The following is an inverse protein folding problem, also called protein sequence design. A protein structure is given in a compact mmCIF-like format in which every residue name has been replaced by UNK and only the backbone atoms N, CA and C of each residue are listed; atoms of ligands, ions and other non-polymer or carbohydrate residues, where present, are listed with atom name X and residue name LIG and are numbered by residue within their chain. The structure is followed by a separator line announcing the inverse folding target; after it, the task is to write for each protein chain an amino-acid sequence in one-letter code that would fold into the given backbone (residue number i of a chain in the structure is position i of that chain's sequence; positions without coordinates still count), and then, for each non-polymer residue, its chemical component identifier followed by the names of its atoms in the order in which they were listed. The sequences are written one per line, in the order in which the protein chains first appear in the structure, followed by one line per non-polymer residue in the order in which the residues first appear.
data_IF_338701978467
#
_entry.id   IF_338701978467
#
_cell.length_a   1.000
_cell.length_b   1.000
_cell.length_c   1.000
_cell.angle_alpha   90.00
_cell.angle_beta   90.00
_cell.angle_gamma   90.00
#
_symmetry.space_group_name_H-M   'P 1'
#
loop_
_entity.id
_entity.type
_entity.pdbx_description
1 polymer ?
#
# COMPACT_ATOMS: atom_id res chain seq x y z
N UNK A 1 -8.03 9.83 -6.24
CA UNK A 1 -8.67 9.66 -5.34
C UNK A 1 -9.92 8.28 -6.33
N UNK A 2 -10.41 8.78 -7.58
CA UNK A 2 -11.60 7.86 -8.16
C UNK A 2 -11.35 6.49 -8.31
N UNK A 3 -10.02 6.59 -9.11
CA UNK A 3 -9.24 5.50 -9.43
C UNK A 3 -8.85 4.74 -8.17
N UNK A 4 -8.28 5.31 -7.17
CA UNK A 4 -7.66 4.31 -5.47
C UNK A 4 -8.96 4.20 -5.40
N UNK A 5 -10.24 4.77 -5.17
CA UNK A 5 -11.54 4.46 -4.49
C UNK A 5 -12.37 3.19 -5.26
N UNK A 6 -11.98 3.26 -6.51
CA UNK A 6 -12.05 2.01 -7.48
C UNK A 6 -11.41 0.77 -7.03
N UNK A 7 -10.56 0.76 -6.88
CA UNK A 7 -9.33 0.00 -6.96
C UNK A 7 -9.80 -0.94 -5.13
N UNK A 8 -9.68 -0.21 -4.62
CA UNK A 8 -10.03 -0.64 -3.16
C UNK A 8 -10.97 -1.51 -3.28
N UNK A 9 -12.37 -0.80 -3.92
CA UNK A 9 -13.43 -1.65 -3.90
C UNK A 9 -13.37 -2.71 -4.48
N UNK A 10 -12.53 -2.94 -5.73
CA UNK A 10 -13.21 -4.18 -5.96
C UNK A 10 -12.16 -5.64 -5.24
N UNK A 11 -10.73 -4.70 -4.36
CA UNK A 11 -9.66 -5.36 -3.52
C UNK A 11 -10.79 -5.80 -2.05
N UNK A 12 -11.90 -4.91 -1.66
CA UNK A 12 -12.79 -5.60 -0.89
C UNK A 12 -13.85 -6.84 -1.36
N UNK A 13 -14.09 -6.70 -2.46
CA UNK A 13 -15.11 -7.44 -2.80
C UNK A 13 -14.41 -9.13 -2.91
N UNK A 14 -13.42 -9.03 -3.19
CA UNK A 14 -11.99 -10.32 -3.52
C UNK A 14 -11.79 -10.99 -1.99
N UNK A 15 -11.81 -9.90 -0.83
CA UNK A 15 -11.32 -10.21 0.15
C UNK A 15 -12.58 -10.49 0.83
N UNK A 16 -13.83 -10.20 0.44
CA UNK A 16 -15.28 -10.68 0.78
C UNK A 16 -15.53 -11.86 0.53
N UNK A 17 -14.94 -12.51 -0.28
CA UNK A 17 -15.46 -13.63 -1.10
C UNK A 17 -16.99 -13.00 -2.33
N UNK A 18 -17.26 -11.91 -2.43
CA UNK A 18 -18.54 -11.33 -2.93
C UNK A 18 -17.94 -11.55 -4.70
N UNK A 19 -19.24 -11.59 -5.13
CA UNK A 19 -19.52 -11.87 -7.26
C UNK A 19 -19.83 -10.23 -7.55
N UNK A 20 -18.57 -9.62 -8.14
CA UNK A 20 -18.52 -8.18 -8.63
C UNK A 20 -18.83 -8.72 -10.37
N UNK A 21 -19.70 -7.70 -10.84
CA UNK A 21 -20.27 -7.48 -12.00
C UNK A 21 -19.54 -6.42 -12.59
N UNK A 22 -19.50 -5.97 -14.11
CA UNK A 22 -19.05 -5.02 -14.41
C UNK A 22 -20.01 -3.79 -14.49
N UNK A 23 -21.30 -3.96 -14.15
CA UNK A 23 -22.40 -2.92 -13.51
C UNK A 23 -21.61 -2.05 -12.44
N UNK A 24 -21.14 -2.63 -11.46
CA UNK A 24 -20.36 -2.70 -10.19
C UNK A 24 -19.15 -1.31 -10.13
N UNK A 25 -18.88 -1.52 -11.83
CA UNK A 25 -17.75 -0.62 -12.12
C UNK A 25 -17.79 1.32 -11.89
N UNK A 26 -19.28 1.11 -12.27
CA UNK A 26 -20.20 2.78 -12.36
C UNK A 26 -20.03 3.63 -11.00
N UNK A 27 -20.33 1.91 -9.96
CA UNK A 27 -20.60 2.76 -8.80
C UNK A 27 -19.83 2.61 -8.05
N UNK A 28 -18.63 2.18 -8.19
CA UNK A 28 -17.17 1.30 -7.37
C UNK A 28 -16.47 2.44 -6.97
N UNK A 29 -16.31 3.79 -7.27
CA UNK A 29 -15.73 4.59 -6.38
C UNK A 29 -16.45 5.07 -4.83
N UNK A 30 -17.96 5.34 -5.25
CA UNK A 30 -18.50 5.96 -3.87
C UNK A 30 -18.11 5.46 -2.81
N UNK A 31 -18.52 4.12 -2.30
CA UNK A 31 -17.96 3.66 -0.89
C UNK A 31 -16.79 4.01 -0.24
N UNK A 32 -15.54 4.40 -1.02
CA UNK A 32 -14.44 4.22 -0.47
C UNK A 32 -13.99 5.67 -0.59
N UNK A 33 -14.56 6.30 -1.47
CA UNK A 33 -14.26 7.78 -1.77
C UNK A 33 -13.91 8.93 -1.06
N UNK A 34 -14.84 8.83 -0.17
CA UNK A 34 -15.00 10.27 1.03
C UNK A 34 -13.85 9.94 2.32
N UNK A 35 -13.70 8.22 2.62
CA UNK A 35 -12.42 8.10 3.73
C UNK A 35 -11.54 8.29 2.93
N UNK A 36 -10.65 7.90 1.23
CA UNK A 36 -9.61 8.02 0.54
C UNK A 36 -9.88 9.45 0.67
N UNK A 37 -10.72 10.52 0.15
CA UNK A 37 -10.13 12.27 0.05
C UNK A 37 -9.96 12.57 1.30
N UNK A 38 -10.39 11.85 2.59
CA UNK A 38 -10.09 12.64 4.13
C UNK A 38 -8.34 12.09 4.24
N UNK A 39 -8.12 11.17 3.95
CA UNK A 39 -6.57 10.55 3.64
C UNK A 39 -5.56 11.59 3.29
N UNK A 40 -6.39 11.75 1.87
CA UNK A 40 -5.34 12.46 1.07
C UNK A 40 -5.71 13.83 1.66
N UNK A 41 -6.32 14.76 1.76
CA UNK A 41 -6.48 15.73 2.39
C UNK A 41 -5.56 15.96 4.23
N UNK A 42 -5.59 15.40 4.94
CA UNK A 42 -4.18 14.75 5.40
C UNK A 42 -2.91 15.00 5.40
N UNK A 43 -3.00 14.03 5.09
CA UNK A 43 -1.20 13.82 3.82
C UNK A 43 -1.47 15.04 3.73
N UNK A 44 -1.83 15.74 2.66
CA UNK A 44 -1.37 17.06 1.73
C UNK A 44 -1.55 18.08 3.26
N UNK A 45 -2.14 18.55 4.23
CA UNK A 45 -1.90 19.61 4.76
C UNK A 45 -0.99 19.09 5.97
N UNK A 46 -0.74 17.99 5.89
CA UNK A 46 0.86 17.86 6.72
C UNK A 46 1.94 18.31 5.82
N UNK A 47 1.83 17.67 4.59
CA UNK A 47 3.31 18.01 4.02
C UNK A 47 3.10 19.57 3.33
N UNK A 48 2.05 20.19 3.53
CA UNK A 48 2.08 21.39 3.37
C UNK A 48 2.12 22.15 4.75
N UNK A 49 2.06 22.30 5.79
CA UNK A 49 3.04 22.31 6.73
C UNK A 49 4.61 22.11 7.35
N UNK A 50 4.89 21.06 6.68
CA UNK A 50 6.53 20.74 6.67
C UNK A 50 7.09 21.63 5.73
N UNK A 51 6.22 22.12 4.44
CA UNK A 51 6.70 22.74 3.29
C UNK A 51 7.09 24.50 3.90
N UNK A 52 6.32 24.71 4.98
CA UNK A 52 6.09 25.97 5.53
C UNK A 52 7.03 26.33 6.90
N UNK A 53 7.46 25.17 7.35
CA UNK A 53 8.36 25.17 8.43
C UNK A 53 9.47 24.77 8.58
N UNK A 54 10.02 23.91 7.66
CA UNK A 54 11.27 23.48 7.52
C UNK A 54 12.35 24.27 6.84
N UNK A 55 11.90 25.02 5.83
CA UNK A 55 12.87 25.86 5.52
C UNK A 55 13.42 26.92 6.00
N UNK A 56 14.85 26.51 6.26
CA UNK A 56 16.11 27.66 6.65
C UNK A 56 16.41 26.89 8.17
N UNK A 57 15.74 25.80 8.92
CA UNK A 57 16.42 25.17 9.30
C UNK A 57 17.38 24.26 9.06
N UNK A 58 18.27 23.95 10.28
CA UNK A 58 19.32 23.23 9.79
C UNK A 58 18.68 21.62 10.09
N UNK A 59 19.11 20.93 9.20
CA UNK A 59 18.71 19.32 9.26
C UNK A 59 17.36 19.24 9.09
N UNK A 60 16.47 20.00 8.33
CA UNK A 60 15.23 19.96 7.97
C UNK A 60 15.35 18.98 7.03
N UNK A 61 15.94 18.41 6.03
CA UNK A 61 15.47 16.81 5.16
C UNK A 61 15.55 15.79 6.26
N UNK A 62 16.69 15.78 7.78
CA UNK A 62 16.28 14.45 8.37
C UNK A 62 14.83 14.49 9.16
N UNK A 63 14.30 15.80 9.68
CA UNK A 63 13.21 15.64 10.11
C UNK A 63 11.83 15.53 9.06
N UNK A 64 11.94 16.13 8.13
CA UNK A 64 10.67 15.47 6.90
C UNK A 64 11.31 14.25 6.51
N UNK A 65 12.45 13.51 6.46
CA UNK A 65 12.45 12.36 6.34
C UNK A 65 11.86 11.48 7.55
N UNK A 66 12.37 11.65 8.80
CA UNK A 66 11.84 11.14 9.93
C UNK A 66 10.00 10.90 10.30
N UNK A 67 9.50 12.58 9.88
CA UNK A 67 8.07 12.98 9.76
C UNK A 67 7.42 11.71 8.53
N UNK A 68 8.19 11.85 7.54
CA UNK A 68 7.23 10.93 6.14
C UNK A 68 7.33 9.54 6.78
N UNK A 69 9.03 9.48 7.37
CA UNK A 69 8.89 7.85 8.00
C UNK A 69 8.08 7.08 8.99
N UNK A 70 7.58 7.88 9.83
CA UNK A 70 6.47 8.07 10.47
C UNK A 70 5.09 8.08 10.08
N UNK A 71 4.78 8.45 9.46
CA UNK A 71 3.60 8.83 8.36
C UNK A 71 3.27 7.21 7.53
N UNK A 72 4.53 7.02 7.05
CA UNK A 72 4.68 5.49 6.14
C UNK A 72 4.31 4.43 6.62
N UNK A 73 4.63 4.79 8.17
CA UNK A 73 4.54 3.40 9.07
C UNK A 73 3.14 3.34 9.67
N UNK A 74 2.82 4.91 10.20
CA UNK A 74 0.84 4.91 10.58
C UNK A 74 -0.11 5.16 9.74
N UNK A 75 0.12 5.39 8.52
CA UNK A 75 -0.97 4.88 7.87
C UNK A 75 -1.07 3.94 6.92
N UNK A 76 0.01 2.70 6.74
CA UNK A 76 0.34 1.49 6.17
C UNK A 76 -1.13 0.44 6.28
N UNK A 77 -1.58 0.65 7.51
CA UNK A 77 -2.95 -0.40 6.91
C UNK A 77 -4.15 0.77 6.75
N UNK A 78 -4.03 1.82 6.53
CA UNK A 78 -5.54 2.71 6.29
C UNK A 78 -5.99 1.84 4.86
N UNK A 79 -5.23 1.89 3.75
CA UNK A 79 -6.21 1.50 3.07
C UNK A 79 -7.28 0.07 3.30
N UNK A 80 -6.80 -0.75 4.03
CA UNK A 80 -7.76 -1.96 4.98
C UNK A 80 -8.57 -1.43 5.36
N UNK A 81 -8.40 -0.58 6.41
CA UNK A 81 -9.36 -0.08 7.10
C UNK A 81 -10.43 0.36 6.15
N UNK A 82 -9.82 1.53 5.41
CA UNK A 82 -11.26 1.76 4.09
C UNK A 82 -11.54 1.00 3.57
N UNK A 83 -11.54 0.03 2.95
CA UNK A 83 -12.30 -0.89 2.54
C UNK A 83 -12.96 -1.79 3.07
N UNK A 84 -12.58 -2.24 4.23
CA UNK A 84 -13.38 -3.32 5.44
C UNK A 84 -14.49 -2.43 5.67
N UNK A 85 -14.67 -0.84 5.79
CA UNK A 85 -15.77 -0.03 6.21
C UNK A 85 -15.82 -0.37 7.53
N UNK A 86 -14.72 -0.08 8.48
CA UNK A 86 -14.95 0.02 9.45
C UNK A 86 -15.42 1.51 10.79
N UNK A 87 -14.30 2.33 10.19
CA UNK A 87 -14.24 3.73 10.81
C UNK A 87 -14.33 4.73 9.83
N UNK A 88 -14.68 5.59 9.97
CA UNK A 88 -14.73 7.18 8.92
C UNK A 88 -13.81 8.34 9.20
N UNK A 89 -13.51 9.32 8.69
CA UNK A 89 -13.29 10.16 9.11
C UNK A 89 -11.79 10.32 10.15
N UNK A 90 -10.99 10.95 10.58
CA UNK A 90 -10.53 11.02 11.71
C UNK A 90 -10.09 9.57 12.42
N UNK A 91 -11.09 8.85 12.85
CA UNK A 91 -10.93 7.81 13.84
C UNK A 91 -10.18 6.39 12.80
N UNK A 92 -10.12 6.74 11.82
CA UNK A 92 -9.44 5.51 11.19
C UNK A 92 -7.86 5.52 10.72
N UNK A 93 -7.68 6.98 11.47
CA UNK A 93 -5.94 6.88 12.12
C UNK A 93 -5.81 6.62 13.91
N UNK A 94 -6.80 6.32 13.83
CA UNK A 94 -6.55 5.85 15.39
C UNK A 94 -6.47 4.53 15.42
N UNK A 95 -7.68 3.61 14.60
CA UNK A 95 -7.62 2.57 14.47
C UNK A 95 -6.34 1.73 13.81
N UNK A 96 -5.87 2.74 12.85
CA UNK A 96 -4.92 2.41 12.25
C UNK A 96 -3.11 2.34 13.24
N UNK A 97 -3.38 2.96 14.42
CA UNK A 97 -2.83 3.39 15.08
C UNK A 97 -2.60 2.16 16.12
N UNK A 98 -3.73 1.69 16.45
CA UNK A 98 -4.10 0.88 17.81
C UNK A 98 -3.84 -0.43 16.97
N UNK A 99 -4.50 -0.34 15.45
CA UNK A 99 -4.04 -1.64 15.24
C UNK A 99 -2.65 -2.14 15.18
N UNK A 100 -1.27 -1.41 14.88
CA UNK A 100 -0.18 -1.18 15.21
C UNK A 100 0.23 -1.66 16.09
N UNK A 101 0.15 -0.83 17.23
CA UNK A 101 0.81 -1.02 18.71
C UNK A 101 -0.15 -2.70 18.54
N UNK A 102 -0.95 -3.59 18.65
CA UNK A 102 -1.32 -5.09 19.02
C UNK A 102 -0.89 -5.71 17.94
N UNK A 103 -0.73 -5.24 16.64
CA UNK A 103 -0.12 -6.29 15.59
C UNK A 103 0.92 -5.63 14.76
N UNK A 104 1.93 -4.99 14.89
CA UNK A 104 3.40 -4.43 13.90
C UNK A 104 3.66 -5.35 13.59
N UNK A 105 4.14 -6.45 14.79
CA UNK A 105 5.52 -8.00 14.45
C UNK A 105 4.78 -8.54 13.00
N UNK A 106 3.16 -8.87 13.81
CA UNK A 106 3.11 -10.28 12.78
C UNK A 106 2.32 -9.36 11.16
N UNK A 107 2.11 -7.99 11.43
CA UNK A 107 1.79 -7.25 10.40
C UNK A 107 2.95 -6.75 9.42
N UNK A 108 4.33 -6.58 9.59
CA UNK A 108 5.56 -5.88 8.82
C UNK A 108 6.23 -7.00 8.64
N UNK A 109 6.24 -8.41 9.24
CA UNK A 109 7.46 -9.25 9.02
C UNK A 109 6.76 -10.08 7.58
N UNK A 110 5.73 -10.60 7.26
CA UNK A 110 5.30 -11.07 6.54
C UNK A 110 5.20 -10.04 5.11
N UNK A 111 4.65 -8.54 5.06
CA UNK A 111 5.16 -7.72 4.41
C UNK A 111 6.71 -7.15 3.65
N UNK A 112 7.62 -7.28 4.92
CA UNK A 112 8.75 -7.21 4.42
C UNK A 112 9.21 -8.21 3.61
N UNK A 113 8.97 -9.47 4.00
CA UNK A 113 9.82 -10.82 3.45
C UNK A 113 9.11 -10.85 1.53
N UNK A 114 7.66 -10.13 1.33
CA UNK A 114 7.49 -10.27 0.11
C UNK A 114 8.18 -8.85 -0.24
N UNK A 115 8.26 -7.75 0.22
CA UNK A 115 9.17 -6.79 -0.82
C UNK A 115 10.24 -7.43 -0.79
N UNK A 116 11.37 -7.88 -0.11
CA UNK A 116 12.20 -8.48 -0.16
C UNK A 116 12.13 -9.51 -1.15
N UNK A 117 11.46 -10.52 -1.45
CA UNK A 117 10.82 -11.51 -2.54
C UNK A 117 10.90 -10.39 -3.92
N UNK A 118 9.59 -9.36 -4.07
CA UNK A 118 9.82 -8.92 -5.07
C UNK A 118 10.76 -7.90 -5.76
N UNK A 119 11.81 -7.97 -4.69
CA UNK A 119 13.02 -7.60 -5.43
C UNK A 119 14.11 -8.07 -5.79
N UNK A 120 14.19 -8.98 -5.03
CA UNK A 120 15.19 -9.77 -5.79
C UNK A 120 14.52 -10.92 -6.76
N UNK A 121 13.57 -11.18 -6.65
CA UNK A 121 13.36 -11.95 -8.07
C UNK A 121 13.48 -11.23 -9.56
N UNK A 122 13.09 -9.79 -9.79
CA UNK A 122 13.16 -9.17 -10.73
C UNK A 122 15.24 -8.92 -11.05
N UNK A 123 15.87 -8.77 -10.03
CA UNK A 123 17.29 -9.08 -9.73
C UNK A 123 18.00 -9.30 -11.18
N UNK A 124 17.89 -11.06 -11.33
CA UNK A 124 18.25 -11.82 -12.67
C UNK A 124 18.02 -11.37 -13.24
N UNK A 125 16.82 -10.77 -13.82
CA UNK A 125 16.15 -10.15 -15.00
C UNK A 125 16.59 -9.10 -15.65
N UNK A 126 16.40 -8.50 -14.47
CA UNK A 126 17.18 -7.00 -15.01
C UNK A 126 18.61 -6.90 -15.32
N UNK A 127 19.88 -7.94 -14.72
CA UNK A 127 20.90 -8.16 -15.05
C UNK A 127 20.71 -8.60 -16.89
N UNK A 128 19.81 -9.76 -17.21
CA UNK A 128 19.80 -10.40 -18.20
C UNK A 128 19.75 -8.88 -19.24
N UNK A 129 18.64 -8.41 -19.00
CA UNK A 129 18.68 -7.03 -19.84
C UNK A 129 19.29 -6.16 -20.31
N UNK A 130 19.88 -5.76 -18.71
CA UNK A 130 21.49 -4.94 -18.69
C UNK A 130 22.69 -5.39 -19.68
N UNK A 131 22.83 -6.64 -19.56
CA UNK A 131 23.82 -7.38 -20.57
C UNK A 131 24.02 -7.15 -21.83
N UNK A 132 22.31 -7.70 -22.42
CA UNK A 132 22.18 -7.63 -23.64
C UNK A 132 22.32 -6.29 -24.53
N UNK A 133 22.72 -5.38 -24.05
CA UNK A 133 23.07 -3.88 -24.62
C UNK A 133 21.97 -3.35 -24.85
N UNK A 134 20.73 -3.64 -24.68
CA UNK A 134 19.15 -3.09 -25.53
C UNK A 134 18.80 -2.34 -24.38
N UNK A 135 19.29 -1.67 -23.35
CA UNK A 135 19.49 -0.49 -22.50
C UNK A 135 20.92 0.34 -22.58
N UNK A 136 20.98 1.42 -23.04
CA UNK A 136 21.65 2.21 -22.39
C UNK A 136 21.54 2.89 -20.84
N UNK A 137 21.82 3.44 -20.30
CA UNK A 137 21.45 3.48 -18.71
C UNK A 137 20.12 4.32 -18.92
N UNK A 138 19.40 4.00 -17.91
CA UNK A 138 18.49 4.64 -18.18
C UNK A 138 18.33 6.13 -17.68
N UNK A 139 18.70 7.16 -19.10
CA UNK A 139 18.41 8.35 -18.30
C UNK A 139 17.02 8.74 -17.54
N UNK A 140 17.22 9.10 -16.22
CA UNK A 140 15.49 9.18 -16.23
C UNK A 140 14.95 10.15 -16.38
N UNK A 141 14.20 10.45 -16.62
CA UNK A 141 13.45 10.81 -17.46
C UNK A 141 12.71 10.70 -18.73
N UNK A 142 12.84 9.81 -19.58
CA UNK A 142 12.33 9.37 -21.16
C UNK A 142 11.31 8.52 -20.87
N UNK A 143 9.90 8.73 -20.71
CA UNK A 143 8.99 7.96 -20.48
C UNK A 143 8.96 6.79 -21.55
N UNK A 144 9.50 7.10 -22.31
CA UNK A 144 9.33 6.35 -24.03
C UNK A 144 9.96 5.03 -23.61
N UNK A 145 10.85 4.56 -22.44
CA UNK A 145 11.36 3.20 -22.33
C UNK A 145 10.62 2.67 -21.51
N UNK A 146 9.63 2.87 -20.91
CA UNK A 146 9.12 2.28 -20.10
C UNK A 146 7.91 0.98 -20.09
N UNK A 147 7.11 2.00 -21.40
CA UNK A 147 6.38 1.78 -22.06
C UNK A 147 5.90 1.37 -24.04
N UNK A 148 7.49 1.34 -24.45
CA UNK A 148 7.56 1.35 -25.93
C UNK A 148 8.21 0.00 -26.43
N UNK A 149 8.72 -0.91 -25.35
CA UNK A 149 9.42 -2.06 -25.36
C UNK A 149 8.22 -3.46 -25.29
N UNK A 150 8.37 -4.19 -25.99
CA UNK A 150 7.51 -5.34 -25.41
C UNK A 150 8.14 -5.64 -24.15
N UNK A 151 9.19 -5.95 -23.50
CA UNK A 151 9.81 -5.57 -22.61
C UNK A 151 8.84 -4.75 -20.66
N UNK A 152 9.00 -3.63 -21.52
CA UNK A 152 8.30 -2.90 -20.61
C UNK A 152 6.81 -3.19 -20.50
N UNK A 153 6.33 -3.45 -21.41
CA UNK A 153 4.78 -3.60 -21.20
C UNK A 153 4.39 -5.29 -20.43
N UNK A 154 5.48 -5.98 -20.34
CA UNK A 154 5.57 -7.48 -19.86
C UNK A 154 5.67 -6.98 -17.90
N UNK A 155 6.90 -6.25 -18.15
CA UNK A 155 6.96 -5.90 -16.89
C UNK A 155 6.03 -5.05 -16.06
N UNK A 156 5.06 -4.45 -16.69
CA UNK A 156 4.36 -3.24 -15.94
C UNK A 156 2.91 -4.12 -15.80
N UNK A 157 2.55 -5.36 -16.51
CA UNK A 157 1.15 -6.25 -16.47
C UNK A 157 1.80 -7.31 -15.12
N UNK A 158 3.10 -7.76 -15.26
CA UNK A 158 3.75 -8.31 -13.79
C UNK A 158 4.01 -7.71 -12.66
N UNK A 159 4.39 -6.53 -12.50
CA UNK A 159 4.17 -5.45 -11.71
C UNK A 159 2.61 -5.71 -10.86
N UNK A 160 1.93 -5.31 -12.04
CA UNK A 160 0.19 -4.60 -11.97
C UNK A 160 -0.20 -6.22 -11.01
N UNK A 161 0.25 -7.54 -11.74
CA UNK A 161 -0.46 -8.96 -10.96
C UNK A 161 0.40 -8.54 -9.56
N UNK A 162 1.27 -8.34 -9.58
CA UNK A 162 1.94 -8.50 -8.18
C UNK A 162 1.46 -7.58 -7.10
N UNK A 163 1.40 -6.91 -7.36
CA UNK A 163 0.60 -5.35 -6.85
C UNK A 163 -0.67 -5.59 -6.55
N UNK A 164 -1.93 -6.50 -6.74
CA UNK A 164 -3.35 -7.13 -6.96
C UNK A 164 -2.45 -7.92 -5.54
N UNK A 165 -2.13 -9.09 -6.05
CA UNK A 165 -1.90 -10.08 -5.05
C UNK A 165 -1.38 -9.66 -4.25
N UNK A 166 -0.57 -8.81 -3.96
CA UNK A 166 0.10 -8.20 -2.04
C UNK A 166 -0.77 -7.19 -1.95
N UNK A 167 -1.67 -6.68 -2.24
CA UNK A 167 -3.11 -6.07 -1.87
C UNK A 167 -4.20 -7.08 -1.24
N UNK A 168 -4.38 -8.39 -2.14
CA UNK A 168 -5.67 -9.65 -1.61
C UNK A 168 -4.77 -9.97 -0.53
N UNK A 169 -3.51 -10.05 -0.08
CA UNK A 169 -2.88 -10.93 0.51
C UNK A 169 -2.90 -10.18 2.30
N UNK A 170 -2.17 -8.53 1.95
CA UNK A 170 -2.67 -7.70 3.23
C UNK A 170 -3.91 -7.59 3.49
N UNK A 171 -5.04 -7.36 2.87
CA UNK A 171 -6.57 -7.43 2.97
C UNK A 171 -6.92 -8.65 4.07
N UNK A 172 -6.48 -9.80 3.89
CA UNK A 172 -6.65 -10.98 4.26
C UNK A 172 -5.81 -11.27 5.69
N UNK A 173 -4.66 -10.79 5.82
CA UNK A 173 -3.67 -10.77 6.45
C UNK A 173 -4.47 -9.73 7.52
N UNK A 174 -5.14 -8.37 6.99
CA UNK A 174 -5.69 -7.71 8.50
C UNK A 174 -6.38 -8.26 8.73
N UNK A 175 -7.23 -8.74 7.80
CA UNK A 175 -8.99 -9.32 8.68
C UNK A 175 -8.66 -10.27 9.47
N UNK A 176 -7.19 -11.13 9.54
CA UNK A 176 -7.10 -12.31 10.22
C UNK A 176 -6.67 -11.36 11.14
N UNK A 177 -5.53 -10.42 11.05
CA UNK A 177 -5.43 -10.06 12.75
C UNK A 177 -6.49 -8.91 13.40
N UNK A 178 -6.88 -8.61 12.88
CA UNK A 178 -8.00 -7.65 13.95
C UNK A 178 -9.38 -7.94 13.77
N UNK A 179 -10.05 -9.57 13.69
CA UNK A 179 -10.47 -10.16 14.08
C UNK A 179 -10.95 -11.04 15.81
N UNK A 180 -8.98 -10.84 16.27
CA UNK A 180 -9.08 -10.98 17.40
C UNK A 180 -7.62 -10.54 18.13
N UNK A 181 -7.60 -10.26 19.08
CA UNK A 181 -6.62 -9.80 19.71
C UNK A 181 -5.46 -10.93 19.93
N UNK A 182 -4.13 -10.47 19.97
CA UNK A 182 -2.96 -11.37 20.28
C UNK A 182 -2.95 -12.07 21.51
N UNK A 183 -3.34 -11.66 22.21
CA UNK A 183 -3.79 -12.66 23.66
C UNK A 183 -4.83 -13.98 23.39
N UNK A 184 -5.74 -13.83 22.53
CA UNK A 184 -6.69 -14.95 21.50
C UNK A 184 -6.16 -15.69 20.82
N UNK A 185 -5.41 -15.13 19.96
CA UNK A 185 -4.49 -15.82 18.76
C UNK A 185 -3.70 -17.24 19.96
N UNK A 186 -2.91 -16.42 20.82
CA UNK A 186 -1.63 -17.20 21.53
C UNK A 186 -2.50 -17.92 21.98
N UNK A 187 -3.54 -17.84 23.33
CA UNK A 187 -4.34 -18.82 23.74
C UNK A 187 -5.08 -20.11 22.88
N UNK A 188 -5.61 -19.72 21.42
CA UNK A 188 -5.85 -20.90 21.11
C UNK A 188 -4.56 -21.79 20.56
N UNK A 189 -3.79 -21.24 20.02
CA UNK A 189 -2.68 -21.93 19.73
C UNK A 189 -2.03 -23.02 20.97
N UNK A 190 -2.25 -22.67 21.98
CA UNK A 190 -1.61 -23.09 23.38
C UNK A 190 -2.51 -23.71 23.52
N UNK A 191 -3.58 -24.08 23.02
CA UNK A 191 -5.01 -25.64 23.74
C UNK A 191 -5.15 -25.91 22.49
N UNK A 192 -5.39 -25.86 21.26
CA UNK A 192 -5.27 -26.95 19.87
C UNK A 192 -4.63 -27.95 19.74
#
# INVERSE_FOLDING_TARGET
ALCTSSYLYFIAGVVAGTRMTLMDLSDSWRPCFSPVLTILFFFFVVQFTLSVILPGMAGADLIALLINLILLIALNPIPEIVYQGRSDGFDMLQESIDFLRENAVEWFIPLLVIALLSFVIPLPFMAVVFQSGHLSAPTFGSNELLFGSVTGILLAIISAVLFYLLMVFRGLLFRALSGSTRRQRLYRARFS
#
